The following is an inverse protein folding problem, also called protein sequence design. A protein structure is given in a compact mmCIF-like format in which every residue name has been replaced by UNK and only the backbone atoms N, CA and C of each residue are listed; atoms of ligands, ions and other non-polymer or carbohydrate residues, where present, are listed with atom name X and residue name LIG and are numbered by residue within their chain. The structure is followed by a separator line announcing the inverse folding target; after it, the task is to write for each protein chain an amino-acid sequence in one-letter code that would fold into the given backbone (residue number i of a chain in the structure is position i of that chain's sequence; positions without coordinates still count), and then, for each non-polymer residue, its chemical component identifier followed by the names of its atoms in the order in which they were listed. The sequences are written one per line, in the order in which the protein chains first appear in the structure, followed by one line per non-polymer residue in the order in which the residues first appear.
data_IF_467132423809
#
_entry.id   IF_467132423809
#
_cell.length_a   1.000
_cell.length_b   1.000
_cell.length_c   1.000
_cell.angle_alpha   90.00
_cell.angle_beta   90.00
_cell.angle_gamma   90.00
#
_symmetry.space_group_name_H-M   'P 1'
#
loop_
_entity.id
_entity.type
_entity.pdbx_description
1 polymer ?
#
# COMPACT_ATOMS: atom_id res chain seq x y z
N UNK A 1 13.15 13.72 11.15
CA UNK A 1 12.69 15.10 10.58
C UNK A 1 11.27 15.01 10.18
N UNK A 2 10.82 15.67 10.47
CA UNK A 2 9.03 16.12 10.39
C UNK A 2 8.88 16.09 8.82
N UNK A 3 7.13 15.79 8.67
CA UNK A 3 7.00 16.65 6.98
C UNK A 3 7.51 18.13 7.03
N UNK A 4 7.50 18.83 6.06
CA UNK A 4 7.92 20.18 5.06
C UNK A 4 6.28 20.46 4.85
N UNK A 5 6.00 21.98 4.91
CA UNK A 5 4.93 22.56 4.96
C UNK A 5 4.30 22.18 3.80
N UNK A 6 5.12 21.81 2.51
CA UNK A 6 5.04 21.66 0.98
C UNK A 6 4.24 19.85 1.09
N UNK A 7 4.79 19.34 1.88
CA UNK A 7 4.39 17.93 2.03
C UNK A 7 2.94 17.34 2.76
N UNK A 8 2.96 18.33 4.22
CA UNK A 8 1.47 18.55 4.79
C UNK A 8 0.28 19.27 3.55
N UNK A 9 0.75 20.57 2.94
CA UNK A 9 -0.17 20.84 1.74
C UNK A 9 -1.10 19.74 1.29
N UNK A 10 0.06 18.58 0.72
CA UNK A 10 0.10 17.91 -0.42
C UNK A 10 -0.40 16.33 0.37
N UNK A 11 -0.08 16.17 1.29
CA UNK A 11 -1.04 15.04 2.57
C UNK A 11 -2.54 15.76 2.52
N UNK A 12 -2.52 16.88 2.98
CA UNK A 12 -3.76 17.39 3.01
C UNK A 12 -4.79 17.13 2.18
N UNK A 13 -4.67 17.64 0.71
CA UNK A 13 -5.18 17.56 -0.67
C UNK A 13 -5.45 15.97 -1.07
N UNK A 14 -4.30 15.05 -0.77
CA UNK A 14 -5.05 13.19 -0.53
C UNK A 14 -6.16 13.26 0.02
N UNK A 15 -5.35 13.53 1.18
CA UNK A 15 -6.59 13.20 2.20
C UNK A 15 -7.95 13.55 2.14
N UNK A 16 -8.53 15.02 1.67
CA UNK A 16 -9.41 15.49 1.43
C UNK A 16 -10.59 15.01 0.25
N UNK A 17 -9.41 14.75 -0.76
CA UNK A 17 -9.53 13.92 -1.85
C UNK A 17 -10.22 12.32 -1.48
N UNK A 18 -9.70 11.82 -0.42
CA UNK A 18 -9.86 10.41 -0.34
C UNK A 18 -11.27 10.49 0.75
N UNK A 19 -11.14 11.70 1.34
CA UNK A 19 -12.64 11.67 2.12
C UNK A 19 -13.96 11.74 1.54
N UNK A 20 -13.29 12.65 -0.27
CA UNK A 20 -14.38 12.72 -1.03
C UNK A 20 -15.51 10.99 -1.62
N UNK A 21 -14.20 10.50 -1.70
CA UNK A 21 -14.67 9.10 -1.90
C UNK A 21 -15.34 8.56 -0.89
N UNK A 22 -14.84 8.81 0.20
CA UNK A 22 -15.72 7.57 1.92
C UNK A 22 -17.22 8.71 1.78
N UNK A 23 -17.34 9.33 1.18
CA UNK A 23 -19.06 9.90 1.11
C UNK A 23 -19.89 8.80 0.45
N UNK A 24 -19.21 7.67 -0.40
CA UNK A 24 -20.33 7.09 -0.87
C UNK A 24 -19.83 5.25 0.31
N UNK A 25 -19.55 5.67 1.14
CA UNK A 25 -19.40 4.50 2.00
C UNK A 25 -19.61 4.63 3.34
N UNK A 26 -19.68 5.89 4.12
CA UNK A 26 -19.69 6.25 5.09
C UNK A 26 -20.99 6.59 5.49
N UNK A 27 -21.58 5.82 6.77
CA UNK A 27 -23.14 6.10 7.04
C UNK A 27 -23.25 6.85 7.77
N UNK A 28 -22.47 6.82 8.89
CA UNK A 28 -22.78 7.88 10.45
C UNK A 28 -21.12 8.34 10.83
N UNK A 29 -21.57 8.53 11.91
CA UNK A 29 -20.10 9.56 12.69
C UNK A 29 -19.19 8.25 12.93
N UNK A 30 -19.75 7.30 13.25
CA UNK A 30 -18.70 6.21 13.69
C UNK A 30 -17.78 5.68 12.43
N UNK A 31 -18.48 5.88 11.10
CA UNK A 31 -17.24 5.23 10.14
C UNK A 31 -16.13 6.53 9.67
N UNK A 32 -16.34 7.55 10.14
CA UNK A 32 -16.04 8.82 9.71
C UNK A 32 -15.03 8.88 10.38
N UNK A 33 -15.13 8.62 11.97
CA UNK A 33 -14.33 8.48 13.25
C UNK A 33 -13.47 7.43 12.87
N UNK A 34 -13.88 6.37 12.28
CA UNK A 34 -12.84 5.31 12.67
C UNK A 34 -11.63 5.52 11.04
N UNK A 35 -12.23 6.02 10.24
CA UNK A 35 -11.47 6.13 8.83
C UNK A 35 -9.96 7.34 9.40
N UNK A 36 -10.89 8.15 10.04
CA UNK A 36 -9.69 9.23 10.58
C UNK A 36 -9.16 8.95 10.86
N UNK A 37 -8.82 7.75 12.34
CA UNK A 37 -8.36 7.34 13.46
C UNK A 37 -6.99 6.72 12.83
N UNK A 38 -7.32 6.00 11.67
CA UNK A 38 -6.61 5.11 11.05
C UNK A 38 -5.65 5.93 10.23
N UNK A 39 -6.33 7.15 9.38
CA UNK A 39 -4.72 8.11 8.76
C UNK A 39 -4.05 8.75 10.02
N UNK A 40 -4.68 8.79 10.83
CA UNK A 40 -3.65 9.85 11.86
C UNK A 40 -2.53 8.99 12.53
N UNK A 41 -3.42 7.56 12.82
CA UNK A 41 -2.12 6.69 13.29
C UNK A 41 -1.03 6.25 12.63
N UNK A 42 -1.33 5.82 11.06
CA UNK A 42 -0.74 5.78 9.60
C UNK A 42 0.34 6.89 9.31
N UNK A 43 -0.47 8.54 9.82
CA UNK A 43 0.57 9.45 9.52
C UNK A 43 1.56 9.49 10.77
N UNK A 44 1.21 9.18 12.04
CA UNK A 44 2.63 9.37 12.64
C UNK A 44 3.41 7.93 12.77
N UNK A 45 3.07 6.88 12.40
CA UNK A 45 3.59 5.72 12.02
C UNK A 45 4.79 5.97 11.17
N UNK A 46 4.43 6.54 10.53
CA UNK A 46 5.08 6.69 9.08
C UNK A 46 5.64 8.31 9.38
N UNK A 47 5.92 9.12 10.00
CA UNK A 47 6.62 10.54 10.35
C UNK A 47 7.82 10.40 9.83
N UNK A 48 8.04 11.45 8.46
CA UNK A 48 9.26 11.67 7.93
C UNK A 48 9.93 10.28 7.33
N UNK A 49 8.79 9.42 6.79
CA UNK A 49 9.49 8.35 5.98
C UNK A 49 9.09 8.70 4.64
N UNK A 50 10.14 8.71 3.68
CA UNK A 50 9.90 9.18 2.15
C UNK A 50 9.95 7.79 1.36
N UNK A 51 9.34 8.05 0.33
CA UNK A 51 9.70 6.99 -1.07
C UNK A 51 11.37 7.14 -1.57
N UNK A 52 11.34 6.00 -2.26
CA UNK A 52 12.42 6.55 -3.48
C UNK A 52 12.04 7.73 -4.53
N UNK A 53 10.96 8.29 -4.46
CA UNK A 53 10.22 9.23 -5.23
C UNK A 53 10.87 10.53 -4.66
N UNK A 54 11.24 10.07 -3.34
CA UNK A 54 11.31 11.85 -2.54
C UNK A 54 9.79 12.19 -1.84
N UNK A 55 9.20 12.12 -2.05
CA UNK A 55 7.73 11.69 -1.63
C UNK A 55 7.09 11.36 -0.28
N UNK A 56 6.57 11.96 0.35
CA UNK A 56 5.66 11.26 1.95
C UNK A 56 5.11 10.03 1.58
N UNK A 57 5.91 9.21 2.34
CA UNK A 57 5.88 7.80 2.56
C UNK A 57 3.78 7.50 2.35
N UNK A 58 3.46 8.48 3.37
CA UNK A 58 1.64 8.31 3.86
C UNK A 58 0.95 8.41 2.43
N UNK A 59 1.52 9.04 1.34
CA UNK A 59 0.81 9.26 0.25
C UNK A 59 -0.19 7.86 -0.69
N UNK A 60 1.34 6.86 -0.36
CA UNK A 60 1.10 5.63 -0.61
C UNK A 60 -0.37 5.20 0.11
N UNK A 61 -0.51 5.07 1.47
CA UNK A 61 -1.91 4.22 1.91
C UNK A 61 -2.86 5.04 1.83
N UNK A 62 -2.64 6.31 1.12
CA UNK A 62 -4.08 7.38 1.06
C UNK A 62 -4.08 6.61 -0.48
N UNK A 63 -3.28 6.47 -1.05
CA UNK A 63 -3.31 6.30 -3.22
C UNK A 63 -4.38 4.74 -3.01
N UNK A 64 -3.84 3.88 -1.98
CA UNK A 64 -4.17 2.64 -2.05
C UNK A 64 -5.29 2.55 -1.70
N UNK A 65 -6.01 3.10 -0.62
CA UNK A 65 -7.21 3.47 0.49
C UNK A 65 -8.39 4.18 -1.11
N UNK A 66 -7.73 4.76 -1.47
CA UNK A 66 -8.95 4.95 -2.68
C UNK A 66 -8.98 4.35 -3.83
N UNK A 67 -7.94 3.33 -4.48
CA UNK A 67 -8.29 2.45 -5.53
C UNK A 67 -8.97 1.52 -4.55
N UNK A 68 -9.19 1.33 -3.68
CA UNK A 68 -9.95 0.03 -2.80
C UNK A 68 -11.64 0.95 -2.88
N UNK A 69 -11.95 2.33 -3.11
CA UNK A 69 -13.51 2.35 -2.85
C UNK A 69 -13.94 2.59 -3.73
N UNK A 70 -12.53 3.65 -5.18
CA UNK A 70 -13.28 3.80 -6.34
C UNK A 70 -13.02 2.97 -7.63
N UNK A 71 -12.07 1.75 -7.39
CA UNK A 71 -12.30 0.87 -8.55
C UNK A 71 -12.26 -0.41 -8.02
N UNK A 72 -12.17 -0.70 -6.78
CA UNK A 72 -12.67 -1.91 -6.39
C UNK A 72 -14.10 -2.08 -5.79
N UNK A 73 -14.56 -0.47 -5.11
CA UNK A 73 -15.35 -1.18 -3.90
C UNK A 73 -16.29 -1.80 -2.74
N UNK A 74 -15.21 -1.48 -2.50
CA UNK A 74 -15.08 -2.17 -1.01
C UNK A 74 -15.26 -0.94 0.34
N UNK A 75 -16.01 -1.28 0.90
CA UNK A 75 -16.21 -0.35 2.33
C UNK A 75 -15.20 0.01 3.30
N UNK A 76 -15.78 0.23 4.32
CA UNK A 76 -15.18 1.23 5.58
C UNK A 76 -13.85 0.24 5.96
N UNK A 77 -14.08 -0.70 6.49
CA UNK A 77 -13.53 -1.68 7.01
C UNK A 77 -12.20 -1.41 6.22
N UNK A 78 -12.30 -2.14 4.53
CA UNK A 78 -11.13 -1.90 3.55
C UNK A 78 -10.66 -1.16 3.87
N UNK A 79 -11.17 -0.15 3.77
CA UNK A 79 -10.64 1.33 3.80
C UNK A 79 -9.44 1.54 4.37
N UNK A 80 -9.69 1.04 6.38
CA UNK A 80 -9.27 1.40 7.32
C UNK A 80 -8.13 0.17 7.36
N UNK A 81 -7.85 -0.49 6.58
CA UNK A 81 -7.08 -1.86 6.78
C UNK A 81 -6.17 -1.48 5.53
N UNK A 82 -6.82 -0.76 3.92
CA UNK A 82 -5.61 -0.26 3.28
C UNK A 82 -4.77 0.52 4.11
N UNK A 83 -5.41 1.69 4.75
CA UNK A 83 -4.59 3.31 4.94
C UNK A 83 -3.08 2.41 6.47
N UNK A 84 -3.89 0.92 7.13
CA UNK A 84 -2.88 0.65 8.00
C UNK A 84 -1.97 -0.60 7.50
N UNK A 85 -1.61 -1.02 5.84
CA UNK A 85 -1.63 -1.99 5.44
C UNK A 85 0.02 -2.38 5.78
N UNK A 86 0.56 -1.06 5.95
CA UNK A 86 2.17 -1.27 6.27
C UNK A 86 2.83 -0.74 7.46
N UNK A 87 1.39 -0.61 8.09
CA UNK A 87 1.99 0.01 9.40
C UNK A 87 2.86 -0.74 10.35
N UNK A 88 2.06 -2.29 10.58
CA UNK A 88 2.85 -3.20 11.45
C UNK A 88 4.15 -3.99 10.89
N UNK A 89 4.37 -4.01 9.33
CA UNK A 89 5.62 -4.58 8.76
C UNK A 89 6.25 -3.37 8.61
N UNK A 90 6.33 -1.79 9.25
CA UNK A 90 7.36 -1.27 8.74
C UNK A 90 7.27 -0.06 9.89
N UNK A 91 6.97 -0.78 11.31
CA UNK A 91 6.81 0.16 12.37
C UNK A 91 6.92 -0.66 13.42
N UNK A 92 6.94 -0.05 14.32
CA UNK A 92 6.83 -0.49 15.91
C UNK A 92 5.88 -1.20 16.44
N UNK A 93 4.39 -0.98 15.68
CA UNK A 93 3.01 -0.95 16.16
C UNK A 93 2.80 -2.46 15.50
N UNK A 94 2.72 -3.49 16.89
CA UNK A 94 2.15 -5.04 16.39
C UNK A 94 1.00 -5.19 16.42
N UNK A 95 0.36 -6.31 15.71
CA UNK A 95 -1.44 -6.65 15.55
C UNK A 95 -2.12 -6.86 16.51
N UNK A 96 -1.40 -6.95 17.89
CA UNK A 96 -1.94 -7.11 19.33
C UNK A 96 -2.00 -5.25 19.65
N UNK A 97 -1.37 -4.29 19.16
CA UNK A 97 -1.63 -2.81 19.04
C UNK A 97 -2.95 -2.55 18.02
N UNK A 98 -3.02 -2.63 16.69
CA UNK A 98 -3.95 -2.92 15.88
C UNK A 98 -5.30 -3.55 16.68
N UNK A 99 -5.55 -4.83 17.28
CA UNK A 99 -6.76 -5.33 17.98
C UNK A 99 -7.24 -4.60 19.00
N UNK A 100 -6.40 -3.88 19.80
CA UNK A 100 -6.61 -3.02 21.23
C UNK A 100 -6.94 -1.74 20.53
N UNK A 101 -6.66 -1.00 19.23
CA UNK A 101 -6.87 -0.03 18.49
C UNK A 101 -8.49 0.02 18.00
N UNK A 102 -8.52 -1.53 17.04
CA UNK A 102 -9.47 -1.09 16.07
C UNK A 102 -10.31 -2.15 15.77
N UNK A 103 -10.14 -3.51 16.84
CA UNK A 103 -10.85 -4.53 17.04
C UNK A 103 -10.72 -5.42 16.45
N UNK A 104 -10.59 -6.83 16.40
CA UNK A 104 -10.26 -8.18 16.54
C UNK A 104 -10.40 -8.34 14.67
N UNK A 105 -11.08 -7.46 13.50
CA UNK A 105 -11.44 -7.89 12.30
C UNK A 105 -10.18 -7.03 11.74
N UNK A 106 -10.05 -6.11 11.95
CA UNK A 106 -9.07 -4.54 11.17
C UNK A 106 -7.79 -5.55 11.82
N UNK A 107 -7.44 -6.39 12.76
CA UNK A 107 -6.27 -6.62 13.24
C UNK A 107 -6.34 -7.73 12.28
N UNK A 108 -7.20 -8.65 12.32
CA UNK A 108 -6.99 -9.86 11.44
C UNK A 108 -6.61 -9.88 10.01
N UNK A 109 -7.19 -8.32 9.49
CA UNK A 109 -7.30 -8.10 8.07
C UNK A 109 -5.75 -7.74 7.92
N UNK A 110 -5.37 -6.94 8.82
CA UNK A 110 -3.43 -6.28 8.97
C UNK A 110 -2.68 -7.51 9.00
N UNK A 111 -2.77 -8.50 10.14
CA UNK A 111 -2.06 -9.09 10.07
C UNK A 111 -2.25 -10.79 8.66
N UNK A 112 -3.25 -10.42 7.98
CA UNK A 112 -3.45 -11.07 6.59
C UNK A 112 -2.43 -10.21 5.84
N UNK A 113 -2.34 -8.90 5.61
CA UNK A 113 -1.82 -8.12 4.52
C UNK A 113 -0.33 -8.31 4.71
N UNK A 114 0.65 -8.12 6.21
CA UNK A 114 1.49 -8.33 6.89
C UNK A 114 2.22 -10.04 6.30
N UNK A 115 1.79 -10.96 6.50
CA UNK A 115 2.07 -12.24 5.97
C UNK A 115 2.01 -12.61 4.46
N UNK A 116 1.27 -11.74 3.71
CA UNK A 116 1.34 -11.68 2.38
C UNK A 116 2.48 -11.70 1.57
N UNK A 117 2.84 -9.83 2.45
CA UNK A 117 3.69 -9.34 1.94
C UNK A 117 5.06 -10.44 1.75
N UNK A 118 5.72 -10.81 2.69
CA UNK A 118 6.86 -11.63 2.73
C UNK A 118 6.73 -12.77 1.94
N UNK A 119 5.71 -13.06 1.28
CA UNK A 119 5.45 -14.13 0.59
C UNK A 119 5.72 -13.55 -1.23
N UNK A 120 5.16 -12.33 -1.68
CA UNK A 120 5.66 -11.73 -2.94
C UNK A 120 6.93 -11.86 -3.43
N UNK A 121 8.00 -11.76 -2.46
CA UNK A 121 9.36 -11.56 -2.48
C UNK A 121 10.41 -13.09 -2.65
N UNK A 122 9.84 -13.87 -2.59
CA UNK A 122 9.98 -15.40 -2.24
C UNK A 122 10.75 -15.57 -3.89
N UNK A 123 11.79 -16.71 -4.12
CA UNK A 123 12.30 -17.23 -4.90
C UNK A 123 10.92 -17.98 -5.57
N UNK A 124 11.24 -18.57 -7.19
CA UNK A 124 10.39 -19.33 -7.69
C UNK A 124 10.21 -20.69 -7.31
N UNK A 125 11.24 -21.51 -6.43
CA UNK A 125 11.10 -22.75 -5.42
C UNK A 125 10.04 -23.05 -4.00
N UNK A 126 9.56 -21.95 -3.97
CA UNK A 126 8.47 -21.18 -3.04
C UNK A 126 7.04 -21.02 -3.34
N UNK A 127 6.77 -21.44 -4.64
CA UNK A 127 5.49 -20.71 -5.36
C UNK A 127 4.33 -21.97 -4.71
N UNK A 128 4.36 -23.02 -4.48
CA UNK A 128 3.40 -24.16 -3.73
C UNK A 128 2.72 -23.24 -2.46
N UNK A 129 4.00 -23.08 -2.06
CA UNK A 129 3.82 -22.45 -0.67
C UNK A 129 3.09 -20.85 -0.74
N UNK A 130 3.45 -20.30 -1.85
CA UNK A 130 2.63 -19.12 -2.36
C UNK A 130 1.07 -19.51 -2.15
N UNK A 131 0.54 -20.36 -3.26
CA UNK A 131 -0.24 -20.58 -3.46
C UNK A 131 -1.11 -21.09 -2.45
N UNK A 132 -0.53 -22.11 -1.51
CA UNK A 132 -1.15 -22.40 -0.27
C UNK A 132 -1.66 -21.12 0.83
N UNK A 133 -0.93 -20.58 0.86
CA UNK A 133 -1.05 -18.80 1.41
C UNK A 133 -2.07 -18.45 1.17
N UNK A 134 -2.03 -17.94 0.00
CA UNK A 134 -2.68 -16.91 -0.60
C UNK A 134 -4.37 -17.86 -0.81
N UNK A 135 -4.51 -18.92 -1.22
CA UNK A 135 -5.92 -20.07 -0.59
C UNK A 135 -5.89 -20.14 0.97
N UNK A 136 -5.68 -20.12 1.70
CA UNK A 136 -5.59 -19.79 3.16
C UNK A 136 -6.40 -18.53 3.44
N UNK A 137 -5.57 -17.09 2.85
CA UNK A 137 -6.37 -16.35 2.77
C UNK A 137 -7.21 -15.88 2.65
N UNK A 138 -7.51 -16.41 1.08
CA UNK A 138 -8.90 -16.23 0.50
C UNK A 138 -10.21 -17.12 1.40
N UNK A 139 -9.67 -18.23 2.18
CA UNK A 139 -10.81 -18.76 3.02
C UNK A 139 -11.26 -17.87 4.26
N UNK A 140 -10.11 -17.25 4.76
CA UNK A 140 -10.39 -16.02 6.16
C UNK A 140 -10.91 -15.01 5.48
N UNK A 141 -10.59 -13.76 4.63
CA UNK A 141 -11.07 -12.72 4.09
C UNK A 141 -10.08 -12.34 2.65
N UNK A 142 -11.31 -12.34 1.74
CA UNK A 142 -11.17 -12.30 0.24
C UNK A 142 -10.64 -10.38 -0.17
N UNK A 143 -10.88 -9.58 0.84
CA UNK A 143 -10.27 -8.50 1.09
C UNK A 143 -9.26 -8.29 1.09
N UNK A 144 -8.32 -9.22 1.82
CA UNK A 144 -6.91 -9.06 2.10
C UNK A 144 -6.56 -9.17 0.50
N UNK A 145 -6.53 -9.83 -0.34
CA UNK A 145 -6.38 -10.12 -1.36
C UNK A 145 -6.55 -8.93 -2.65
N UNK A 146 -7.57 -8.48 -2.05
CA UNK A 146 -8.11 -7.20 -3.15
C UNK A 146 -7.13 -6.27 -2.57
N UNK A 147 -7.16 -5.56 -0.93
CA UNK A 147 -6.09 -4.46 -0.75
C UNK A 147 -4.75 -5.27 -1.36
N UNK A 148 -4.03 -6.19 -1.38
CA UNK A 148 -2.57 -6.48 -1.83
C UNK A 148 -2.57 -6.18 -3.22
N UNK A 149 -3.83 -6.60 -4.04
CA UNK A 149 -4.15 -5.94 -5.46
C UNK A 149 -4.00 -4.64 -5.16
N UNK A 150 -4.51 -3.97 -4.86
CA UNK A 150 -4.49 -2.30 -4.96
C UNK A 150 -3.36 -2.00 -4.27
N UNK A 151 -2.13 -2.24 -3.51
CA UNK A 151 -1.52 -2.03 -3.37
C UNK A 151 -0.16 -2.36 -4.68
N UNK A 152 -0.35 -3.78 -4.90
CA UNK A 152 0.69 -3.27 -6.59
C UNK A 152 -0.17 -2.82 -7.39
N UNK A 153 -0.78 -2.93 -7.60
CA UNK A 153 -1.84 -1.67 -8.74
C UNK A 153 -1.11 -0.29 -8.51
N UNK A 154 -1.26 0.48 -7.19
CA UNK A 154 -0.44 1.67 -7.16
C UNK A 154 1.37 1.52 -7.47
N UNK A 155 1.79 0.65 -7.06
CA UNK A 155 3.03 0.58 -6.82
C UNK A 155 3.61 0.15 -8.44
N UNK A 156 3.01 -0.32 -9.13
CA UNK A 156 3.27 -0.17 -10.79
C UNK A 156 2.95 1.10 -11.85
N UNK A 157 1.75 1.65 -11.14
CA UNK A 157 1.58 3.16 -11.30
C UNK A 157 2.82 4.05 -11.17
N UNK A 158 3.36 3.60 -10.11
CA UNK A 158 3.98 4.54 -9.38
C UNK A 158 5.49 4.36 -10.76
N UNK A 159 5.97 2.79 -10.66
CA UNK A 159 7.41 2.39 -11.03
C UNK A 159 7.58 3.67 -12.11
N UNK A 160 6.84 4.26 -13.01
CA UNK A 160 7.06 4.95 -14.41
C UNK A 160 7.98 5.88 -14.03
N UNK A 161 7.92 6.44 -12.49
CA UNK A 161 8.89 7.81 -11.90
C UNK A 161 10.32 7.08 -11.95
N UNK A 162 10.43 5.58 -11.75
CA UNK A 162 11.62 5.14 -11.20
C UNK A 162 12.63 4.81 -12.72
N UNK A 163 11.64 4.36 -13.77
CA UNK A 163 12.46 3.84 -15.07
C UNK A 163 13.13 5.02 -15.87
N UNK A 164 13.14 6.33 -15.55
CA UNK A 164 13.43 7.22 -16.37
C UNK A 164 14.85 6.96 -15.81
N UNK A 165 15.27 6.01 -14.66
CA UNK A 165 16.64 6.11 -14.06
C UNK A 165 17.66 4.74 -14.31
N UNK A 166 17.29 4.25 -15.32
CA UNK A 166 18.02 2.64 -15.22
C UNK A 166 18.48 2.83 -16.88
N UNK A 167 19.81 3.23 -16.42
CA UNK A 167 21.20 2.50 -17.39
C UNK A 167 20.61 1.59 -18.59
N UNK A 168 20.78 2.11 -19.39
CA UNK A 168 20.40 1.26 -20.76
C UNK A 168 20.72 -0.65 -20.43
N UNK A 169 20.12 -1.23 -20.41
CA UNK A 169 20.23 -2.83 -20.46
C UNK A 169 21.41 -3.13 -21.11
N UNK A 170 22.44 -4.01 -20.31
CA UNK A 170 23.71 -4.58 -21.11
C UNK A 170 23.30 -5.64 -22.72
N UNK A 171 21.85 -5.41 -22.50
CA UNK A 171 21.41 -6.16 -23.58
C UNK A 171 21.55 -5.12 -25.56
N UNK A 172 21.39 -3.88 -24.62
CA UNK A 172 21.02 -2.57 -25.50
C UNK A 172 22.46 -2.00 -25.92
N UNK A 173 23.93 -2.92 -25.54
CA UNK A 173 24.84 -2.18 -26.01
C UNK A 173 25.74 -3.43 -26.86
N UNK A 174 24.91 -4.55 -27.01
CA UNK A 174 25.13 -5.41 -28.67
C UNK A 174 25.11 -5.03 -29.36
N UNK A 175 24.33 -3.96 -29.78
CA UNK A 175 23.41 -3.92 -31.26
C UNK A 175 24.23 -3.25 -32.49
N UNK A 176 26.29 -2.49 -32.19
CA UNK A 176 26.92 -1.47 -32.51
C UNK A 176 27.89 -1.57 -32.76
N UNK A 177 27.95 -3.02 -33.16
CA UNK A 177 29.29 -3.83 -33.57
C UNK A 177 29.12 -4.43 -35.81
N UNK A 178 29.27 -3.11 -36.51
CA UNK A 178 29.54 -3.82 -37.92
C UNK A 178 30.44 -4.07 -38.17
N UNK A 179 30.66 -5.37 -38.61
CA UNK A 179 32.73 -5.39 -38.73
C UNK A 179 32.92 -4.89 -40.34
N UNK A 180 34.07 -3.34 -40.27
CA UNK A 180 34.25 -3.08 -40.99
C UNK A 180 35.01 -3.80 -42.33
N UNK A 181 34.55 -3.91 -43.31
CA UNK A 181 35.01 -4.76 -44.24
C UNK A 181 36.23 -3.79 -45.03
N UNK A 182 37.50 -4.49 -45.07
CA UNK A 182 38.86 -4.17 -46.03
C UNK A 182 38.56 -4.85 -46.66
#
# INVERSE_FOLDING_TARGET
MGYTAEDENLIKEKWDDLLLSCTKICKNDEDWNFIKRAFFLAKEAHEGVRRRSGEPYLLHPIAVAKIVIEEIGLGVKSVVAALLHDVVEDTEYSVEDMERIFGPKIASMVDGLTKMSGVFNADTSEQAEYFRKVLLTLSDDVRVILIKIADRLHNMRTLGACLLYTSPSPRDQRGSRMPSSA
#
